data_IF_652263736835
#
_entry.id   IF_652263736835
#
_cell.length_a   1.000
_cell.length_b   1.000
_cell.length_c   1.000
_cell.angle_alpha   90.00
_cell.angle_beta   90.00
_cell.angle_gamma   90.00
#
_symmetry.space_group_name_H-M   'P 1'
#
loop_
_entity.id
_entity.type
_entity.pdbx_description
1 polymer ?
#
# COMPACT_ATOMS: atom_id res chain seq x y z
N UNK A 1 -5.27 -6.06 -13.35
CA UNK A 1 -4.69 -5.96 -11.99
C UNK A 1 -3.78 -4.65 -12.01
N UNK A 2 -2.90 -4.28 -12.71
CA UNK A 2 -2.03 -3.26 -13.16
C UNK A 2 -3.30 -1.96 -12.69
N UNK A 3 -3.96 -2.31 -13.85
CA UNK A 3 -4.62 -0.78 -13.85
C UNK A 3 -5.76 -0.36 -12.88
N UNK A 4 -6.16 -1.50 -12.01
CA UNK A 4 -6.82 -1.58 -11.04
C UNK A 4 -6.20 -1.13 -9.63
N UNK A 5 -4.78 -1.32 -9.71
CA UNK A 5 -3.90 -0.56 -8.71
C UNK A 5 -3.46 0.75 -8.82
N UNK A 6 -3.59 1.04 -10.64
CA UNK A 6 -3.10 2.55 -10.45
C UNK A 6 -3.92 3.29 -10.57
N UNK A 7 -5.00 2.74 -10.75
CA UNK A 7 -6.33 3.85 -10.52
C UNK A 7 -6.74 3.87 -8.66
N UNK A 8 -6.42 3.13 -8.30
CA UNK A 8 -6.63 3.12 -6.35
C UNK A 8 -5.57 3.76 -5.90
N UNK A 9 -3.64 3.84 -6.91
CA UNK A 9 -3.13 4.93 -5.65
C UNK A 9 -3.41 5.83 -6.66
N UNK A 10 -3.79 6.36 -7.73
CA UNK A 10 -3.86 7.77 -8.44
C UNK A 10 -5.18 8.16 -7.25
N UNK A 11 -6.39 7.85 -6.69
CA UNK A 11 -7.30 8.55 -6.24
C UNK A 11 -6.87 8.88 -4.71
N UNK A 12 -6.03 7.48 -4.08
CA UNK A 12 -5.50 7.61 -3.04
C UNK A 12 -4.62 8.88 -2.66
N UNK A 13 -3.26 8.78 -3.64
CA UNK A 13 -2.57 9.74 -3.23
C UNK A 13 -2.26 11.06 -3.95
N UNK A 14 -3.20 11.08 -5.14
CA UNK A 14 -2.82 12.48 -6.15
C UNK A 14 -4.32 13.18 -5.84
N UNK A 15 -5.40 12.09 -6.17
CA UNK A 15 -6.77 12.82 -5.58
C UNK A 15 -7.34 13.13 -4.28
N UNK A 16 -6.47 12.50 -3.40
CA UNK A 16 -6.90 12.12 -1.85
C UNK A 16 -8.02 12.03 -1.57
N UNK A 17 -8.77 11.13 -2.38
CA UNK A 17 -9.93 10.19 -2.11
C UNK A 17 -9.57 8.60 -1.97
N UNK A 18 -9.35 9.10 -0.82
CA UNK A 18 -8.96 7.23 0.02
C UNK A 18 -10.78 6.50 0.05
N UNK A 19 -11.52 7.16 0.35
CA UNK A 19 -12.73 6.31 0.05
C UNK A 19 -13.30 5.88 -0.91
N UNK A 20 -13.00 6.54 -2.07
CA UNK A 20 -13.58 6.44 -4.04
C UNK A 20 -12.20 5.16 -3.85
N UNK A 21 -11.16 4.76 -3.58
CA UNK A 21 -9.92 4.12 -3.86
C UNK A 21 -10.06 2.88 -3.14
N UNK A 22 -10.76 2.35 -2.01
CA UNK A 22 -10.71 1.52 -1.25
C UNK A 22 -12.12 0.67 -0.86
N UNK A 23 -13.17 1.76 -1.25
CA UNK A 23 -14.69 1.05 -0.88
C UNK A 23 -15.22 0.30 -1.56
N UNK A 24 -14.57 -0.42 -2.96
CA UNK A 24 -15.06 -1.70 -3.97
C UNK A 24 -14.45 -2.82 -3.29
N UNK A 25 -13.28 -2.59 -2.30
CA UNK A 25 -12.56 -3.74 -1.76
C UNK A 25 -13.38 -4.90 -1.70
N UNK A 26 -13.33 -6.10 -1.68
CA UNK A 26 -14.22 -6.74 -0.65
C UNK A 26 -14.54 -6.93 0.48
N UNK A 27 -15.85 -7.47 1.10
CA UNK A 27 -15.51 -7.46 2.61
C UNK A 27 -15.02 -8.47 3.48
N UNK A 28 -14.41 -9.51 2.91
CA UNK A 28 -13.37 -10.26 2.80
C UNK A 28 -11.37 -10.18 3.14
N UNK A 29 -11.21 -9.10 2.48
CA UNK A 29 -10.39 -8.04 2.02
C UNK A 29 -9.23 -8.33 3.57
N UNK A 30 -7.96 -8.73 2.89
CA UNK A 30 -7.32 -8.70 3.83
C UNK A 30 -5.86 -7.65 3.57
N UNK A 31 -5.78 -6.74 4.73
CA UNK A 31 -4.98 -5.74 4.58
C UNK A 31 -3.81 -6.28 5.85
N UNK A 32 -2.93 -6.61 5.97
CA UNK A 32 -1.99 -7.14 6.82
C UNK A 32 -0.58 -6.49 6.78
N UNK A 33 -0.26 -5.68 7.69
CA UNK A 33 1.04 -5.10 8.09
C UNK A 33 1.26 -6.06 9.54
N UNK A 34 2.38 -6.78 9.20
CA UNK A 34 3.25 -7.22 10.26
C UNK A 34 3.74 -6.58 11.37
N UNK A 35 3.66 -6.82 12.49
CA UNK A 35 4.73 -6.27 13.47
C UNK A 35 3.78 -4.88 14.29
N UNK A 36 2.52 -4.59 13.74
CA UNK A 36 1.74 -3.67 14.11
C UNK A 36 0.83 -4.39 15.77
N UNK A 37 0.97 -3.31 16.73
CA UNK A 37 0.91 -3.60 17.89
C UNK A 37 -0.74 -3.84 18.28
N UNK A 38 -1.55 -3.46 17.37
CA UNK A 38 -3.45 -3.48 17.21
C UNK A 38 -3.36 -4.67 16.86
N UNK A 39 -2.59 -5.49 16.22
CA UNK A 39 -2.84 -6.56 15.79
C UNK A 39 -2.79 -6.28 13.97
N UNK A 40 -1.98 -7.55 13.23
CA UNK A 40 -1.45 -7.51 11.84
C UNK A 40 -2.59 -7.35 11.25
N UNK A 41 -3.62 -7.87 11.02
CA UNK A 41 -4.60 -8.11 10.23
C UNK A 41 -6.12 -7.10 10.50
N UNK A 42 -6.50 -6.62 8.99
CA UNK A 42 -7.73 -5.78 8.96
C UNK A 42 -8.26 -6.20 7.68
N UNK A 43 -9.59 -6.20 7.61
CA UNK A 43 -10.46 -7.02 7.00
C UNK A 43 -11.29 -5.97 6.26
N UNK A 44 -12.06 -6.02 5.53
CA UNK A 44 -12.78 -4.91 4.91
C UNK A 44 -12.60 -3.57 4.10
N UNK A 45 -13.07 -2.91 3.63
CA UNK A 45 -12.67 -1.44 3.06
C UNK A 45 -12.38 -0.26 4.36
N UNK A 46 -14.10 -0.74 5.17
CA UNK A 46 -14.01 0.34 6.35
C UNK A 46 -12.81 0.33 7.24
N UNK A 47 -12.27 -0.84 7.26
CA UNK A 47 -11.21 -1.13 8.31
C UNK A 47 -9.83 -0.27 7.63
N UNK A 48 -9.57 -0.34 6.65
CA UNK A 48 -8.47 0.00 6.18
C UNK A 48 -8.52 0.92 5.39
N UNK A 49 -9.36 2.08 5.19
CA UNK A 49 -9.75 3.18 5.49
C UNK A 49 -9.58 3.54 6.44
N UNK A 50 -9.90 3.38 7.78
CA UNK A 50 -9.37 4.11 8.86
C UNK A 50 -8.22 3.74 8.86
N UNK A 51 -7.28 3.14 9.00
CA UNK A 51 -5.99 2.19 9.45
C UNK A 51 -5.26 3.72 8.60
N UNK A 52 -5.83 3.66 6.83
CA UNK A 52 -5.09 4.93 6.22
C UNK A 52 -5.10 6.49 6.29
N UNK A 53 -5.99 6.59 6.68
CA UNK A 53 -6.65 7.70 7.27
C UNK A 53 -5.78 8.44 8.47
N UNK A 54 -5.37 7.39 9.53
CA UNK A 54 -4.84 7.39 10.88
C UNK A 54 -3.04 8.24 10.43
N UNK A 55 -2.92 7.33 9.43
CA UNK A 55 -1.54 7.09 8.66
C UNK A 55 -1.03 8.33 8.17
N UNK A 56 -1.96 8.70 7.49
CA UNK A 56 -1.78 10.29 6.73
C UNK A 56 -2.00 11.69 6.82
N UNK A 57 -2.44 11.65 8.21
CA UNK A 57 -2.75 12.40 9.52
C UNK A 57 -1.75 12.77 10.36
N UNK A 58 -0.46 11.93 9.85
CA UNK A 58 0.63 12.06 10.84
C UNK A 58 2.03 13.21 10.00
N UNK A 59 1.37 13.30 8.48
CA UNK A 59 1.90 13.84 7.53
C UNK A 59 1.46 14.73 7.02
N UNK A 60 2.56 16.12 6.88
CA UNK A 60 2.18 17.28 6.34
C UNK A 60 2.67 17.30 4.51
N UNK A 61 1.42 17.75 3.85
CA UNK A 61 2.20 17.84 2.47
C UNK A 61 2.50 16.20 1.84
N UNK A 62 2.11 15.29 2.03
CA UNK A 62 2.68 14.27 1.57
C UNK A 62 2.68 14.02 0.16
N UNK A 63 4.02 13.52 -0.52
CA UNK A 63 4.33 13.73 -1.73
C UNK A 63 4.56 12.09 -2.43
N UNK A 64 3.92 11.04 -2.58
CA UNK A 64 3.83 9.43 -3.43
C UNK A 64 4.23 9.13 -4.42
N UNK A 65 5.25 8.58 -5.12
CA UNK A 65 5.51 7.65 -5.88
C UNK A 65 5.39 6.40 -5.73
N UNK A 66 5.08 5.69 -6.79
CA UNK A 66 4.73 3.85 -7.18
C UNK A 66 5.29 3.85 -8.00
N UNK A 67 5.56 1.92 -8.18
CA UNK A 67 6.08 1.41 -9.37
C UNK A 67 4.85 0.07 -9.30
N UNK A 68 4.82 -0.21 -10.37
CA UNK A 68 4.21 -1.29 -9.87
C UNK A 68 4.67 -2.61 -10.95
N UNK A 69 4.66 -4.00 -10.96
CA UNK A 69 5.03 -4.59 -11.24
C UNK A 69 4.66 -6.34 -11.11
N UNK A 70 3.84 -7.16 -12.10
CA UNK A 70 3.19 -8.50 -12.11
C UNK A 70 4.08 -9.17 -11.77
N UNK A 71 4.51 -10.01 -10.56
CA UNK A 71 5.50 -10.98 -10.62
C UNK A 71 5.08 -12.35 -10.57
N UNK A 72 3.41 -12.57 -10.57
CA UNK A 72 3.09 -13.91 -10.40
C UNK A 72 1.64 -13.81 -11.23
N UNK A 73 0.84 -14.29 -11.90
CA UNK A 73 -0.14 -14.06 -12.22
C UNK A 73 -1.43 -14.25 -11.78
N UNK A 74 -1.31 -14.04 -10.07
CA UNK A 74 -1.94 -13.37 -9.23
C UNK A 74 -1.63 -12.24 -8.26
N UNK A 75 -0.42 -12.12 -8.48
CA UNK A 75 0.38 -10.87 -7.49
C UNK A 75 1.12 -9.92 -8.23
N UNK A 76 0.89 -8.78 -7.97
CA UNK A 76 1.79 -7.40 -8.05
C UNK A 76 2.14 -6.97 -7.10
N UNK A 77 3.78 -6.52 -7.27
CA UNK A 77 4.59 -5.70 -6.47
C UNK A 77 4.45 -4.23 -6.71
N UNK A 78 4.12 -3.32 -5.58
CA UNK A 78 4.48 -1.90 -5.60
C UNK A 78 5.22 -1.76 -4.65
N UNK A 79 6.12 -1.05 -5.45
CA UNK A 79 7.02 -0.05 -4.66
C UNK A 79 6.50 1.46 -4.40
N UNK A 80 6.59 1.85 -3.21
CA UNK A 80 6.15 2.83 -3.11
C UNK A 80 7.11 4.28 -1.94
N UNK A 81 7.07 5.32 -2.42
CA UNK A 81 8.05 6.07 -1.37
C UNK A 81 6.97 7.17 -1.48
N UNK A 82 7.29 7.61 -0.21
CA UNK A 82 6.17 8.72 0.24
C UNK A 82 7.34 9.89 0.89
N UNK A 83 7.23 11.21 0.49
CA UNK A 83 8.16 11.91 1.51
C UNK A 83 7.12 13.23 1.84
N UNK A 84 7.48 13.94 2.90
CA UNK A 84 6.82 14.57 3.38
C UNK A 84 7.19 14.91 4.79
N UNK A 85 6.42 16.02 5.54
CA UNK A 85 7.17 16.68 6.92
C UNK A 85 5.85 15.58 7.78
N UNK A 86 6.57 15.70 8.96
CA UNK A 86 5.85 15.04 9.94
C UNK A 86 4.81 16.22 10.26
N UNK A 87 3.60 16.48 10.69
CA UNK A 87 2.62 16.96 11.26
C UNK A 87 2.95 17.52 12.40
N UNK A 88 3.67 16.52 13.66
CA UNK A 88 4.04 17.42 14.92
C UNK A 88 5.28 18.39 15.12
N UNK A 89 6.42 17.61 14.01
CA UNK A 89 7.87 18.02 14.41
C UNK A 89 7.89 18.68 13.03
N UNK A 90 7.66 19.40 11.95
CA UNK A 90 7.73 19.76 10.98
C UNK A 90 9.48 19.04 10.31
N UNK A 91 9.62 17.91 10.55
CA UNK A 91 10.92 17.43 10.40
C UNK A 91 10.48 16.75 8.50
N UNK A 92 11.24 16.80 7.38
CA UNK A 92 11.31 16.36 6.47
C UNK A 92 11.75 14.60 6.59
N UNK A 93 10.78 13.68 6.18
CA UNK A 93 10.53 12.68 6.11
C UNK A 93 10.54 12.20 4.37
N UNK A 94 11.31 10.65 4.50
CA UNK A 94 10.89 10.17 3.38
C UNK A 94 11.05 8.83 3.65
N UNK A 95 10.01 8.01 3.20
CA UNK A 95 9.79 6.27 3.76
C UNK A 95 9.98 5.98 2.23
N UNK A 96 10.25 4.39 1.79
CA UNK A 96 9.70 3.51 1.26
C UNK A 96 9.89 2.07 1.93
N UNK A 97 8.83 1.57 0.52
CA UNK A 97 8.15 0.23 1.24
C UNK A 97 7.66 -0.46 0.20
N UNK A 98 7.35 -1.86 0.95
CA UNK A 98 6.48 -2.69 -0.43
C UNK A 98 5.38 -3.01 0.10
N UNK A 99 4.26 -3.10 -0.68
CA UNK A 99 2.82 -3.83 -1.12
C UNK A 99 2.76 -4.54 -1.87
N UNK A 100 2.75 -6.04 -1.48
CA UNK A 100 2.07 -7.19 -2.19
C UNK A 100 0.55 -7.75 -2.08
N UNK A 101 0.60 -7.04 -3.60
CA UNK A 101 -1.28 -7.26 -3.44
C UNK A 101 -1.43 -9.14 -4.07
N UNK A 102 -2.52 -9.65 -3.83
CA UNK A 102 -2.81 -10.53 -4.24
C UNK A 102 -4.26 -10.77 -4.80
N UNK A 103 -4.19 -11.39 -6.02
CA UNK A 103 -5.60 -11.10 -6.50
C UNK A 103 -6.24 -12.62 -6.87
N UNK A 104 -7.95 -12.63 -7.07
CA UNK A 104 -8.44 -13.59 -7.35
C UNK A 104 -9.85 -13.04 -8.45
N UNK A 105 -9.49 -13.54 -9.14
CA UNK A 105 -11.04 -13.13 -10.69
C UNK A 105 -10.45 -11.51 -10.80
N UNK A 106 -9.08 -11.22 -10.82
CA UNK A 106 -9.23 -9.96 -11.29
C UNK A 106 -9.73 -8.67 -9.86
N UNK A 107 -9.85 -9.29 -8.81
CA UNK A 107 -9.96 -8.32 -7.79
C UNK A 107 -8.84 -8.66 -6.30
N UNK A 108 -8.47 -7.57 -5.94
CA UNK A 108 -7.90 -7.67 -5.22
C UNK A 108 -8.31 -8.15 -3.77
N UNK A 109 -7.24 -9.71 -3.40
CA UNK A 109 -8.03 -9.92 -1.91
C UNK A 109 -7.12 -9.82 -0.63
N UNK A 110 -5.95 -9.37 -0.99
CA UNK A 110 -5.05 -9.52 -0.10
C UNK A 110 -3.95 -8.41 -0.22
N UNK A 111 -3.43 -7.71 0.72
CA UNK A 111 -2.29 -7.06 0.48
C UNK A 111 -1.55 -6.99 1.67
N UNK A 112 0.34 -7.32 1.13
CA UNK A 112 0.65 -7.38 2.73
C UNK A 112 1.97 -6.55 2.94
N UNK A 113 2.00 -5.75 3.64
CA UNK A 113 3.07 -4.28 3.67
C UNK A 113 4.37 -4.89 4.58
N UNK A 114 5.43 -4.76 3.82
CA UNK A 114 6.92 -4.71 4.08
C UNK A 114 7.23 -3.64 4.35
N UNK A 115 7.71 -2.87 5.16
CA UNK A 115 8.65 -1.84 5.65
C UNK A 115 10.11 -1.70 4.84
N UNK A 116 10.47 -2.99 4.79
CA UNK A 116 11.76 -3.32 3.91
C UNK A 116 11.48 -3.42 2.10
N UNK A 117 11.55 -2.76 1.51
CA UNK A 117 11.59 -3.04 0.26
C UNK A 117 11.94 -4.08 -0.53
N UNK A 118 13.26 -4.79 -0.04
CA UNK A 118 13.58 -5.91 -0.35
C UNK A 118 13.19 -7.30 -0.12
N UNK A 119 12.40 -7.28 1.33
CA UNK A 119 11.69 -7.93 1.82
C UNK A 119 10.46 -8.32 1.08
N UNK A 120 9.89 -7.28 0.60
CA UNK A 120 8.36 -7.21 -0.51
C UNK A 120 9.05 -7.93 -1.99
N UNK A 121 9.95 -7.48 -2.34
CA UNK A 121 10.48 -8.09 -3.48
C UNK A 121 10.80 -9.97 -3.52
N UNK A 122 11.18 -9.86 -2.40
CA UNK A 122 11.57 -11.53 -2.08
C UNK A 122 10.08 -12.41 -2.32
N UNK A 123 8.91 -11.66 -1.21
CA UNK A 123 8.02 -12.21 -0.85
C UNK A 123 7.02 -11.82 -2.00
N UNK A 124 7.24 -11.30 -3.08
CA UNK A 124 6.46 -11.35 -4.14
C UNK A 124 7.07 -12.09 -5.24
N UNK A 125 7.91 -12.95 -5.35
CA UNK A 125 8.79 -13.36 -5.86
C UNK A 125 9.36 -12.90 -6.85
N UNK A 126 9.93 -11.79 -6.81
CA UNK A 126 10.61 -10.71 -8.29
C UNK A 126 11.85 -11.01 -8.14
N UNK A 127 12.65 -10.46 -9.24
CA UNK A 127 14.09 -10.66 -9.10
C UNK A 127 14.73 -9.58 -7.98
N UNK A 128 15.87 -9.90 -7.44
CA UNK A 128 16.74 -9.04 -6.87
C UNK A 128 17.03 -8.20 -7.72
N UNK A 129 17.50 -6.90 -6.95
CA UNK A 129 17.32 -5.74 -7.46
C UNK A 129 18.93 -5.62 -8.05
N UNK A 130 19.16 -5.15 -9.16
CA UNK A 130 20.40 -5.05 -10.22
C UNK A 130 21.41 -4.61 -9.17
N UNK A 131 22.52 -5.05 -8.70
CA UNK A 131 23.83 -4.39 -7.74
C UNK A 131 24.80 -3.79 -9.12
#
# INVERSE_FOLDING_TARGET
>A
MIETLESMYALAWRENDLESALRDLPEDFEWVVPGHPDGAVRHGPHAVIEFFHDWIDQWDEPDTDWELEVTRPDTVLALVTTRGRGRASGVPVEMSFAQVWTFRDDEPVRMVLYPNPDRGRAAAGAAPPSS
#
